data_IF_294978910138
#
_entry.id   IF_294978910138
#
_cell.length_a   1.000
_cell.length_b   1.000
_cell.length_c   1.000
_cell.angle_alpha   90.00
_cell.angle_beta   90.00
_cell.angle_gamma   90.00
#
_symmetry.space_group_name_H-M   'P 1'
#
loop_
_entity.id
_entity.type
_entity.pdbx_description
1 polymer ?
#
# COMPACT_ATOMS: atom_id res chain seq x y z
N UNK A 1 0.21 7.34 11.83
CA UNK A 1 0.40 7.85 10.37
C UNK A 1 -0.64 7.03 9.62
N UNK A 2 -1.64 7.17 9.14
CA UNK A 2 -3.05 6.72 8.35
C UNK A 2 -3.12 7.61 7.57
N UNK A 3 -3.19 7.32 6.30
CA UNK A 3 -3.85 7.97 4.87
C UNK A 3 -4.41 6.83 4.15
N UNK A 4 -6.29 6.95 4.44
CA UNK A 4 -7.21 6.42 3.39
C UNK A 4 -8.17 7.24 3.15
N UNK A 5 -9.03 7.17 2.15
CA UNK A 5 -10.35 7.65 1.82
C UNK A 5 -11.30 6.40 1.21
N UNK A 6 -12.68 6.67 1.15
CA UNK A 6 -14.01 5.68 0.78
C UNK A 6 -13.49 5.77 -0.85
N UNK A 7 -12.50 6.28 -1.52
CA UNK A 7 -12.07 6.14 -3.21
C UNK A 7 -10.50 4.97 -3.42
N UNK A 8 -9.93 4.75 -2.25
CA UNK A 8 -8.96 4.07 -1.99
C UNK A 8 -9.04 2.76 -2.51
N UNK A 9 -8.60 2.44 -3.98
CA UNK A 9 -8.27 1.46 -4.68
C UNK A 9 -6.99 0.12 -4.47
N UNK A 10 -5.93 0.82 -4.21
CA UNK A 10 -4.75 0.94 -3.68
C UNK A 10 -4.25 0.65 -2.26
N UNK A 11 -4.24 0.03 -1.44
CA UNK A 11 -3.98 -0.44 0.39
C UNK A 11 -2.63 -0.71 0.29
N UNK A 12 -1.96 0.07 0.63
CA UNK A 12 -0.11 -0.46 0.92
C UNK A 12 -0.85 -0.70 2.58
N UNK A 13 -0.27 -1.93 3.01
CA UNK A 13 -0.39 -2.23 4.65
C UNK A 13 1.36 -2.80 5.03
N UNK A 14 1.76 -1.16 5.58
CA UNK A 14 3.42 -1.99 6.03
C UNK A 14 3.23 -2.13 7.53
N UNK A 15 4.48 -1.94 8.19
CA UNK A 15 4.76 -2.44 9.65
C UNK A 15 3.97 -1.72 10.66
N UNK A 16 4.85 -0.30 10.41
CA UNK A 16 4.32 0.72 11.80
C UNK A 16 5.24 2.05 11.07
N UNK A 17 5.31 2.99 11.26
CA UNK A 17 5.87 4.18 10.77
C UNK A 17 7.34 3.99 11.91
N UNK A 18 8.38 4.86 10.66
CA UNK A 18 9.65 5.08 11.56
C UNK A 18 9.33 6.33 12.48
N UNK A 19 10.35 6.50 13.19
CA UNK A 19 10.41 7.65 13.50
C UNK A 19 10.05 9.30 12.89
N UNK A 20 11.01 9.64 11.78
CA UNK A 20 11.10 10.15 11.08
C UNK A 20 9.64 11.05 9.98
N UNK A 21 9.05 9.56 9.60
CA UNK A 21 7.31 9.32 9.75
C UNK A 21 6.52 9.75 10.31
N UNK A 22 6.33 9.23 11.56
CA UNK A 22 5.59 9.73 13.02
C UNK A 22 5.83 11.39 13.19
N UNK A 23 6.69 11.96 13.03
CA UNK A 23 6.92 13.33 13.51
C UNK A 23 6.32 14.08 12.31
N UNK A 24 6.80 13.90 10.77
CA UNK A 24 6.50 14.32 9.99
C UNK A 24 4.82 14.12 9.56
N UNK A 25 4.16 13.11 9.57
CA UNK A 25 3.04 12.71 9.30
C UNK A 25 2.73 12.47 8.10
N UNK A 26 3.95 11.89 7.02
CA UNK A 26 3.76 12.18 5.68
C UNK A 26 3.99 10.45 5.66
N UNK A 27 2.96 9.39 5.41
CA UNK A 27 3.27 8.12 5.23
C UNK A 27 4.19 8.08 3.67
N UNK A 28 5.53 6.73 4.58
CA UNK A 28 6.66 6.36 3.50
C UNK A 28 7.87 8.01 2.95
N UNK A 29 7.54 8.79 3.92
CA UNK A 29 8.98 9.98 3.89
C UNK A 29 9.83 9.65 4.34
N UNK A 30 10.61 8.78 3.82
CA UNK A 30 11.71 8.52 4.06
C UNK A 30 12.16 7.36 2.86
N UNK A 31 13.76 7.29 2.79
CA UNK A 31 14.29 6.06 1.42
C UNK A 31 13.52 4.68 1.35
N UNK A 32 12.87 4.59 2.77
CA UNK A 32 12.05 3.31 2.05
C UNK A 32 10.82 3.72 1.29
N UNK A 33 10.02 4.82 1.18
CA UNK A 33 9.15 5.45 0.80
C UNK A 33 9.76 5.51 -0.98
N UNK A 34 11.01 5.87 -1.41
CA UNK A 34 11.57 6.19 -2.71
C UNK A 34 11.74 4.89 -3.08
N UNK A 35 12.15 3.88 -2.76
CA UNK A 35 12.18 2.48 -3.27
C UNK A 35 10.74 1.79 -3.72
N UNK A 36 10.04 1.96 -2.94
CA UNK A 36 9.10 1.62 -3.08
C UNK A 36 7.43 2.43 -3.99
N UNK A 37 7.89 3.91 -4.15
CA UNK A 37 7.51 4.45 -5.47
C UNK A 37 8.16 3.55 -6.87
N UNK A 38 9.10 3.56 -6.59
CA UNK A 38 10.09 2.92 -7.91
C UNK A 38 9.58 1.32 -7.88
N UNK A 39 9.15 0.33 -7.24
CA UNK A 39 8.38 -0.80 -7.06
C UNK A 39 7.21 -0.67 -7.78
N UNK A 40 6.53 0.22 -7.58
CA UNK A 40 5.05 1.21 -8.04
C UNK A 40 5.05 1.44 -9.53
N UNK A 41 6.22 2.25 -9.82
CA UNK A 41 6.52 3.10 -11.22
C UNK A 41 5.62 4.23 -11.37
N UNK A 42 5.54 4.96 -9.42
CA UNK A 42 4.72 5.93 -9.64
C UNK A 42 5.48 7.58 -9.23
N UNK A 43 5.47 8.09 -9.02
CA UNK A 43 6.12 9.29 -8.83
C UNK A 43 5.73 9.83 -7.01
N UNK A 44 6.08 10.96 -6.52
CA UNK A 44 6.10 11.28 -5.17
C UNK A 44 4.40 11.92 -5.85
N UNK A 45 4.49 12.67 -6.34
CA UNK A 45 3.47 13.43 -6.08
C UNK A 45 1.70 12.51 -6.37
N UNK A 46 2.21 11.43 -7.74
CA UNK A 46 1.17 10.90 -7.49
C UNK A 46 0.38 9.97 -6.04
N UNK A 47 2.10 9.38 -5.73
CA UNK A 47 1.81 8.57 -4.21
C UNK A 47 0.94 9.29 -3.41
N UNK A 48 1.37 10.34 -3.19
CA UNK A 48 1.28 11.85 -1.68
C UNK A 48 -0.41 12.05 -1.95
N UNK A 49 -0.35 12.49 -3.44
CA UNK A 49 -2.16 13.27 -3.46
C UNK A 49 -3.02 12.46 -4.45
N UNK A 50 -2.85 11.19 -4.70
CA UNK A 50 -4.03 10.48 -5.14
C UNK A 50 -4.81 9.55 -4.51
N UNK A 51 -6.09 10.36 -3.83
CA UNK A 51 -6.93 9.43 -2.90
C UNK A 51 -7.20 8.44 -2.89
N UNK A 52 -7.05 7.18 -4.78
CA UNK A 52 -6.56 5.93 -4.79
C UNK A 52 -5.87 5.17 -4.25
N UNK A 53 -4.97 5.79 -3.56
CA UNK A 53 -3.50 5.20 -2.74
C UNK A 53 -4.10 5.02 -1.21
N UNK A 54 -4.25 4.30 -0.81
CA UNK A 54 -4.05 4.55 0.84
C UNK A 54 -3.05 3.75 1.38
N UNK A 55 -2.65 4.17 2.79
CA UNK A 55 -1.36 3.69 3.43
C UNK A 55 -2.26 3.38 5.17
N UNK A 56 -1.97 2.45 5.08
CA UNK A 56 -2.65 1.32 6.82
C UNK A 56 -1.97 0.92 7.10
N UNK A 57 -0.63 0.73 7.63
CA UNK A 57 0.36 0.10 8.39
C UNK A 57 0.00 -0.93 9.38
N UNK A 58 0.33 -1.45 10.53
CA UNK A 58 -0.84 -2.76 11.01
C UNK A 58 -0.39 -1.73 12.54
N UNK A 59 0.88 -0.78 12.64
CA UNK A 59 0.23 0.39 14.14
C UNK A 59 0.39 1.49 13.44
N UNK A 60 -0.31 2.26 13.83
CA UNK A 60 -0.29 4.30 13.29
C UNK A 60 0.66 4.95 13.94
N UNK A 61 0.96 4.68 14.85
CA UNK A 61 2.57 5.42 15.44
C UNK A 61 3.73 5.28 15.51
N UNK A 62 4.44 5.15 15.35
CA UNK A 62 5.95 4.89 15.77
C UNK A 62 5.91 4.29 17.30
N UNK A 63 6.32 2.94 17.15
CA UNK A 63 7.00 2.10 18.20
C UNK A 63 7.60 2.14 19.31
N UNK A 64 8.58 3.00 18.77
CA UNK A 64 9.59 3.42 19.75
C UNK A 64 10.96 2.23 19.08
N UNK A 65 12.36 2.78 19.35
CA UNK A 65 13.62 2.21 18.85
C UNK A 65 13.98 1.41 19.98
N UNK A 66 14.32 -0.08 19.51
CA UNK A 66 14.75 -1.00 19.88
C UNK A 66 16.55 -1.12 20.53
N UNK A 67 16.93 -0.81 21.55
CA UNK A 67 18.51 -0.86 22.25
C UNK A 67 19.09 -1.53 21.57
N UNK A 68 18.77 -2.87 21.14
CA UNK A 68 20.13 -3.64 20.42
C UNK A 68 19.60 -3.34 18.21
N UNK A 69 19.15 -2.59 18.35
CA UNK A 69 18.65 -1.85 17.07
C UNK A 69 17.76 -2.12 16.05
N UNK A 70 16.85 -1.03 15.53
CA UNK A 70 15.56 -1.23 14.61
C UNK A 70 14.91 -0.46 15.55
N UNK A 71 13.59 -0.43 14.72
CA UNK A 71 12.31 -0.14 16.02
C UNK A 71 11.75 -0.81 16.58
N UNK A 72 10.84 -1.41 17.49
CA UNK A 72 9.94 -2.21 17.97
C UNK A 72 9.13 -2.60 17.09
N UNK A 73 8.66 -4.23 17.39
CA UNK A 73 7.21 -4.53 16.52
C UNK A 73 6.31 -3.40 16.55
N UNK A 74 5.43 -3.63 15.43
CA UNK A 74 3.83 -3.07 15.54
C UNK A 74 3.46 -3.76 17.20
N UNK A 75 2.32 -2.68 17.99
CA UNK A 75 2.12 -3.58 18.74
C UNK A 75 0.72 -4.45 18.23
N UNK A 76 0.57 -5.80 18.42
CA UNK A 76 -0.44 -6.57 18.14
C UNK A 76 -1.71 -6.16 18.02
N UNK A 77 -2.37 -5.29 19.39
CA UNK A 77 -3.74 -4.60 19.84
C UNK A 77 -3.82 -3.86 18.69
N UNK A 78 -3.12 -3.28 18.11
CA UNK A 78 -2.93 -2.16 16.73
C UNK A 78 -3.77 -2.49 15.44
N UNK A 79 -3.20 -3.62 15.16
CA UNK A 79 -4.23 -4.43 13.64
C UNK A 79 -5.62 -4.80 14.88
N UNK A 80 -5.73 -5.61 15.76
CA UNK A 80 -6.58 -6.30 16.29
C UNK A 80 -7.89 -5.10 16.58
N UNK A 81 -7.61 -3.94 17.10
CA UNK A 81 -8.64 -2.81 17.27
C UNK A 81 -9.06 -2.38 15.70
N UNK A 82 -8.11 -2.07 14.67
CA UNK A 82 -8.72 -1.36 13.90
C UNK A 82 -8.52 -1.36 12.59
N UNK A 83 -8.30 -2.71 12.63
CA UNK A 83 -7.69 -2.96 10.45
C UNK A 83 -9.45 -3.74 10.37
N UNK A 84 -10.62 -4.03 10.83
CA UNK A 84 -11.43 -4.93 11.11
C UNK A 84 -12.38 -3.18 10.37
N UNK A 85 -12.43 -2.53 11.62
CA UNK A 85 -13.53 -0.69 11.10
C UNK A 85 -12.45 -0.49 9.88
N UNK A 86 -11.29 -0.45 9.72
CA UNK A 86 -10.94 0.13 8.85
C UNK A 86 -11.27 -0.36 7.47
N UNK A 87 -11.17 -1.65 7.39
CA UNK A 87 -11.45 -2.23 6.22
C UNK A 87 -12.91 -2.35 5.73
N UNK A 88 -13.70 -2.26 6.59
CA UNK A 88 -14.99 -2.15 6.27
C UNK A 88 -15.39 -0.50 5.30
N UNK A 89 -14.70 0.12 5.52
CA UNK A 89 -14.79 1.45 4.75
C UNK A 89 -13.96 1.86 3.77
N UNK A 90 -13.58 0.97 3.41
CA UNK A 90 -12.72 0.65 1.66
C UNK A 90 -13.34 0.04 0.67
N UNK A 91 -14.95 0.25 0.31
CA UNK A 91 -15.42 -0.59 -0.54
C UNK A 91 -15.01 -0.38 -1.84
N UNK A 92 -14.03 0.10 -2.25
CA UNK A 92 -13.95 0.32 -3.42
C UNK A 92 -12.21 -0.38 -3.99
N UNK A 93 -11.50 -1.21 -2.57
CA UNK A 93 -9.97 -1.55 -2.31
C UNK A 93 -10.34 -2.79 -3.38
N UNK A 94 -9.61 -2.70 -4.44
CA UNK A 94 -9.00 -3.60 -5.64
C UNK A 94 -7.45 -4.39 -5.49
N UNK A 95 -6.62 -3.86 -4.51
CA UNK A 95 -5.21 -4.38 -4.44
C UNK A 95 -4.51 -3.91 -3.32
N UNK A 96 -4.41 -4.73 -2.38
CA UNK A 96 -3.73 -4.33 -1.14
C UNK A 96 -1.99 -5.59 -1.45
N UNK A 97 -1.35 -3.96 -1.11
CA UNK A 97 0.36 -4.17 -1.01
C UNK A 97 0.33 -4.95 0.99
N UNK A 98 0.97 -6.18 0.85
CA UNK A 98 1.56 -6.63 2.43
C UNK A 98 3.31 -6.39 2.49
N UNK A 99 3.46 -4.84 2.90
CA UNK A 99 4.93 -4.46 2.85
C UNK A 99 5.54 -5.28 4.52
N UNK A 100 6.31 -6.42 3.70
CA UNK A 100 7.40 -7.05 4.83
C UNK A 100 6.31 -7.81 5.94
N UNK A 101 6.93 -8.27 7.14
CA UNK A 101 6.85 -9.75 7.73
C UNK A 101 5.37 -9.44 8.54
N UNK A 102 5.31 -8.41 9.14
CA UNK A 102 4.00 -8.26 10.15
C UNK A 102 2.47 -7.67 9.50
N UNK A 103 2.86 -7.63 8.18
CA UNK A 103 1.42 -7.37 7.51
C UNK A 103 1.41 -8.72 6.91
N UNK A 104 2.06 -9.08 6.05
CA UNK A 104 1.67 -11.01 5.65
C UNK A 104 1.61 -11.27 6.40
N UNK A 105 2.15 -11.92 7.50
CA UNK A 105 1.62 -12.46 9.00
C UNK A 105 0.24 -12.25 9.03
N UNK A 106 -0.27 -11.43 9.41
CA UNK A 106 -1.70 -10.89 9.60
C UNK A 106 -2.96 -11.07 8.72
N UNK A 107 -2.92 -10.75 7.80
CA UNK A 107 -3.35 -11.00 6.25
C UNK A 107 -3.23 -12.44 5.78
N UNK A 108 -2.16 -13.54 6.15
CA UNK A 108 -1.99 -14.45 5.27
C UNK A 108 -2.00 -15.82 6.30
N UNK A 109 -2.51 -15.66 7.84
CA UNK A 109 -2.45 -16.06 8.74
C UNK A 109 -3.22 -17.43 8.55
N UNK A 110 -3.87 -17.58 7.35
CA UNK A 110 -4.99 -19.02 6.60
C UNK A 110 -3.93 -19.50 6.10
N UNK A 111 -3.17 -19.09 5.52
CA UNK A 111 -1.95 -19.43 4.61
C UNK A 111 -0.79 -19.47 4.40
N UNK A 112 -0.08 -19.48 5.87
CA UNK A 112 1.42 -19.42 6.38
C UNK A 112 2.11 -20.07 5.56
N UNK A 113 3.44 -19.18 5.13
CA UNK A 113 4.52 -19.90 4.42
C UNK A 113 5.96 -19.79 6.10
N UNK A 114 6.67 -20.19 5.68
CA UNK A 114 8.01 -20.58 6.46
C UNK A 114 8.69 -19.35 6.51
N UNK A 115 8.80 -18.35 5.26
CA UNK A 115 9.58 -17.17 5.94
C UNK A 115 8.98 -16.17 4.70
N UNK A 116 9.45 -14.93 4.88
CA UNK A 116 9.14 -13.76 4.18
C UNK A 116 9.40 -13.86 2.62
N UNK A 117 10.41 -14.41 2.57
CA UNK A 117 11.14 -14.89 1.01
C UNK A 117 10.10 -15.92 0.59
N UNK A 118 9.94 -16.88 0.90
CA UNK A 118 8.47 -18.26 0.57
C UNK A 118 7.09 -17.48 0.02
N UNK A 119 7.01 -16.52 1.08
CA UNK A 119 5.81 -15.97 0.77
C UNK A 119 5.77 -14.84 -0.25
N UNK A 120 6.68 -14.20 -0.73
CA UNK A 120 7.18 -13.37 -1.38
C UNK A 120 6.93 -13.87 -3.01
N UNK A 121 7.88 -15.21 -3.25
CA UNK A 121 7.95 -15.97 -4.08
C UNK A 121 6.68 -16.93 -4.50
N UNK A 122 5.68 -16.56 -3.75
CA UNK A 122 4.45 -17.35 -3.94
C UNK A 122 3.35 -16.38 -4.29
N UNK A 123 3.66 -15.15 -4.30
CA UNK A 123 2.92 -14.08 -4.86
C UNK A 123 2.22 -14.46 -6.20
N UNK A 124 1.94 -14.94 -6.96
CA UNK A 124 1.25 -15.35 -7.12
C UNK A 124 -0.33 -16.37 -6.83
N UNK A 125 0.17 -16.98 -5.87
CA UNK A 125 -0.95 -17.72 -5.37
C UNK A 125 -1.53 -16.90 -4.35
N UNK A 126 -1.42 -15.03 -4.11
CA UNK A 126 -2.45 -14.14 -3.32
C UNK A 126 -2.88 -13.68 -4.52
N UNK A 127 -2.61 -13.30 -5.70
CA UNK A 127 -2.79 -12.47 -6.36
C UNK A 127 -4.42 -12.55 -7.26
N UNK A 128 -4.95 -11.86 -8.22
CA UNK A 128 -4.39 -10.18 -8.09
C UNK A 128 -4.94 -9.21 -6.73
N UNK A 129 -5.46 -9.56 -6.09
CA UNK A 129 -6.17 -8.28 -5.22
C UNK A 129 -5.11 -8.49 -4.21
N UNK A 130 -3.89 -9.18 -3.67
CA UNK A 130 -3.34 -8.98 -2.82
C UNK A 130 -1.95 -9.17 -3.05
N UNK A 131 -0.82 -8.50 -2.95
CA UNK A 131 0.46 -9.11 -3.35
C UNK A 131 1.20 -8.95 -1.87
N UNK A 132 2.27 -9.56 -1.76
CA UNK A 132 2.92 -9.78 -0.06
C UNK A 132 4.25 -9.10 -1.10
N UNK A 133 4.91 -8.25 0.14
CA UNK A 133 6.26 -7.55 -0.85
C UNK A 133 7.41 -7.68 0.59
N UNK A 134 9.03 -7.48 -0.05
CA UNK A 134 9.58 -7.26 1.16
C UNK A 134 9.70 -5.99 1.70
N UNK A 135 10.23 -5.54 2.96
CA UNK A 135 10.06 -4.32 3.00
C UNK A 135 11.20 -3.00 2.68
N UNK A 136 10.66 -2.81 1.97
CA UNK A 136 11.91 -1.59 0.89
C UNK A 136 12.83 -0.68 1.78
N UNK A 137 13.41 -1.21 2.72
CA UNK A 137 14.41 -0.45 3.18
C UNK A 137 15.92 -0.97 2.55
N UNK A 138 16.60 -0.03 3.14
CA UNK A 138 18.03 -0.55 3.13
C UNK A 138 18.59 -2.05 3.20
N UNK A 139 17.89 -2.13 4.28
CA UNK A 139 18.11 -4.02 4.49
C UNK A 139 17.99 -5.16 3.87
N UNK A 140 17.07 -5.01 2.79
CA UNK A 140 16.51 -5.84 1.72
C UNK A 140 17.45 -5.44 0.61
N UNK A 141 18.65 -4.94 0.35
CA UNK A 141 19.30 -4.91 -0.67
C UNK A 141 20.14 -6.03 -1.04
N UNK A 142 20.66 -7.13 0.02
CA UNK A 142 21.40 -8.31 0.25
C UNK A 142 19.82 -9.62 -0.13
N UNK A 143 19.08 -8.93 0.00
CA UNK A 143 17.53 -10.39 -0.09
C UNK A 143 17.12 -9.91 -1.49
N UNK A 144 17.08 -9.03 -2.35
CA UNK A 144 16.90 -8.52 -3.36
C UNK A 144 18.01 -8.71 -4.60
N UNK A 145 19.61 -8.87 -4.56
CA UNK A 145 20.61 -9.45 -5.01
C UNK A 145 20.52 -11.01 -5.08
N UNK A 146 20.00 -11.69 -3.85
CA UNK A 146 19.79 -13.33 -3.61
C UNK A 146 18.29 -13.30 -4.22
N UNK A 147 17.54 -12.82 -5.16
CA UNK A 147 16.04 -12.93 -5.41
C UNK A 147 15.89 -12.05 -7.04
N UNK A 148 16.85 -12.07 -7.53
CA UNK A 148 16.77 -11.06 -8.88
C UNK A 148 15.58 -11.52 -9.25
N UNK A 149 14.18 -12.58 -9.42
CA UNK A 149 12.93 -12.77 -9.89
C UNK A 149 11.92 -11.67 -9.45
N UNK A 150 12.38 -11.07 -8.60
CA UNK A 150 11.70 -10.34 -7.89
C UNK A 150 11.43 -8.62 -8.67
N UNK A 151 13.09 -8.36 -9.44
CA UNK A 151 13.30 -7.25 -10.20
C UNK A 151 12.74 -7.95 -11.32
N UNK A 152 12.99 -8.97 -11.84
CA UNK A 152 12.58 -9.65 -13.56
C UNK A 152 11.04 -9.70 -13.76
N UNK A 153 9.87 -9.91 -12.49
CA UNK A 153 8.90 -10.65 -12.68
C UNK A 153 8.05 -10.11 -11.84
N UNK A 154 8.28 -10.00 -10.76
CA UNK A 154 7.66 -9.77 -9.96
C UNK A 154 7.26 -7.30 -9.65
N UNK A 155 8.51 -7.28 -9.44
CA UNK A 155 8.19 -6.07 -9.78
C UNK A 155 7.67 -5.25 -11.20
N UNK A 156 7.75 -5.38 -12.64
CA UNK A 156 7.18 -5.00 -13.59
C UNK A 156 5.83 -5.31 -13.35
N UNK A 157 5.43 -6.70 -12.94
CA UNK A 157 3.87 -7.26 -13.11
C UNK A 157 3.27 -6.22 -11.88
N UNK A 158 3.47 -5.50 -10.91
CA UNK A 158 3.25 -4.32 -9.90
C UNK A 158 2.90 -3.23 -10.62
N UNK A 159 4.16 -2.65 -11.59
CA UNK A 159 3.92 -1.81 -12.07
C UNK A 159 2.75 -1.42 -13.39
N UNK A 160 2.59 -2.74 -13.97
CA UNK A 160 1.94 -2.63 -14.95
C UNK A 160 0.24 -2.85 -14.22
N UNK A 161 -0.16 -3.16 -12.67
CA UNK A 161 -1.20 -3.86 -11.81
C UNK A 161 -1.31 -1.70 -11.92
N UNK A 162 -0.53 -1.45 -11.04
CA UNK A 162 -1.08 0.14 -10.78
C UNK A 162 -0.97 1.12 -11.81
N UNK A 163 -0.35 0.98 -12.82
CA UNK A 163 -0.92 1.86 -13.69
C UNK A 163 -2.37 1.52 -14.21
N UNK A 164 -2.45 0.37 -14.29
CA UNK A 164 -3.52 -0.02 -14.91
C UNK A 164 -5.17 0.52 -14.05
N UNK A 165 -4.62 0.20 -12.61
CA UNK A 165 -6.05 0.42 -11.52
C UNK A 165 -5.98 2.00 -11.42
N UNK A 166 -4.62 2.90 -11.63
CA UNK A 166 -4.84 4.23 -11.89
C UNK A 166 -4.75 5.10 -13.23
N UNK A 167 -4.83 3.93 -14.37
CA UNK A 167 -5.10 4.57 -15.08
C UNK A 167 -6.73 4.31 -15.61
N UNK A 168 -7.37 3.55 -15.35
CA UNK A 168 -8.99 3.31 -15.22
C UNK A 168 -9.84 4.46 -15.11
N UNK A 169 -9.14 4.89 -13.85
CA UNK A 169 -10.30 6.03 -13.78
C UNK A 169 -10.07 7.87 -14.04
N UNK A 170 -9.30 7.65 -14.98
CA UNK A 170 -9.37 9.17 -16.15
C UNK A 170 -10.42 9.07 -17.51
N UNK A 171 -11.21 7.86 -17.31
CA UNK A 171 -12.09 7.94 -18.58
C UNK A 171 -13.61 7.64 -18.09
N UNK A 172 -13.63 7.81 -16.44
CA UNK A 172 -15.02 7.63 -15.81
C UNK A 172 -15.70 8.88 -15.52
N UNK A 173 -14.68 9.45 -14.98
CA UNK A 173 -15.01 11.42 -14.65
C UNK A 173 -14.97 12.39 -15.45
N UNK A 174 -15.02 12.01 -16.95
CA UNK A 174 -15.41 13.34 -18.42
C UNK A 174 -16.81 12.93 -19.06
N UNK A 175 -17.65 12.63 -18.36
CA UNK A 175 -19.17 12.34 -19.12
C UNK A 175 -19.77 14.15 -18.76
N UNK A 176 -19.56 14.72 -19.46
CA UNK A 176 -20.30 16.03 -19.67
C UNK A 176 -21.96 16.11 -19.28
N UNK A 177 -21.77 17.11 -17.76
CA UNK A 177 -23.26 17.33 -17.53
C UNK A 177 -24.14 17.59 -18.21
N UNK A 178 -25.51 17.34 -18.68
CA UNK A 178 -26.55 17.41 -19.42
C UNK A 178 -27.21 18.93 -19.33
N UNK A 179 -26.56 19.89 -19.84
CA UNK A 179 -27.36 21.27 -19.72
C UNK A 179 -28.74 20.95 -19.95
N UNK A 180 -29.58 20.22 -19.32
CA UNK A 180 -31.26 20.62 -19.69
C UNK A 180 -31.42 22.44 -19.67
N UNK A 181 -31.56 22.47 -20.75
CA UNK A 181 -32.20 24.31 -21.24
C UNK A 181 -33.64 24.43 -20.35
N UNK A 182 -33.47 25.12 -19.42
CA UNK A 182 -35.32 25.56 -19.38
C UNK A 182 -35.25 26.82 -20.31
N UNK A 183 -35.80 26.14 -21.18
CA UNK A 183 -36.54 27.92 -22.10
C UNK A 183 -37.82 28.50 -20.91
N UNK A 184 -37.56 29.24 -20.54
CA UNK A 184 -39.08 29.76 -20.26
C UNK A 184 -40.03 30.38 -21.28
N UNK A 185 -41.27 30.22 -21.48
CA UNK A 185 -42.05 30.19 -22.44
C UNK A 185 -42.83 31.66 -21.63
N UNK A 186 -42.62 33.00 -22.01
CA UNK A 186 -43.29 34.13 -21.34
C UNK A 186 -44.83 33.86 -22.70
N UNK A 187 -46.09 34.16 -21.79
CA UNK A 187 -47.16 34.62 -22.26
C UNK A 187 -48.03 34.79 -21.22
#
# INVERSE_FOLDING_TARGET
VLRVTPRTRLLICGQAPGRRVHESGVPFDDPSGDRLREWLGIDRQTFDGDPRIGVAPMAFCFPGTNPKGGDYPPPPRCAALWRGPLLSRLPKMELTLLVGSYAQRWALRDSPRRSMTETVAAWRTYGPAVIPLPHPSWRSTVWLRRNPWFEQELAPYLRSRVAALLGEAATAEEAPGDQRAVSSGAS
#
